data_IF_787865004448
#
_entry.id   IF_787865004448
#
_cell.length_a   1.000
_cell.length_b   1.000
_cell.length_c   1.000
_cell.angle_alpha   90.00
_cell.angle_beta   90.00
_cell.angle_gamma   90.00
#
_symmetry.space_group_name_H-M   'P 1'
#
loop_
_entity.id
_entity.type
_entity.pdbx_description
1 polymer ?
#
# COMPACT_ATOMS: atom_id res chain seq x y z
N UNK A 1 32.97 -7.43 -23.99
CA UNK A 1 33.42 -8.28 -22.85
C UNK A 1 32.17 -6.97 -22.04
N UNK A 2 31.09 -7.54 -21.15
CA UNK A 2 30.10 -6.52 -20.36
C UNK A 2 30.95 -5.76 -20.04
N UNK A 3 31.30 -4.65 -19.28
CA UNK A 3 31.90 -3.75 -18.28
C UNK A 3 33.78 -3.27 -19.13
N UNK A 4 33.71 -3.55 -20.14
CA UNK A 4 35.03 -3.02 -20.73
C UNK A 4 33.96 -2.17 -21.77
N UNK A 5 34.82 -1.11 -22.56
CA UNK A 5 34.87 -0.44 -23.64
C UNK A 5 35.17 -1.22 -25.31
N UNK A 6 34.56 -1.36 -26.16
CA UNK A 6 34.61 -1.73 -27.31
C UNK A 6 36.17 -1.13 -27.83
N UNK A 7 36.70 -1.80 -27.85
CA UNK A 7 38.16 -1.96 -29.06
C UNK A 7 38.45 -2.31 -29.84
N UNK A 8 38.44 -1.84 -30.91
CA UNK A 8 38.54 -2.36 -32.57
C UNK A 8 40.00 -2.37 -32.63
N UNK A 9 40.60 -3.70 -33.33
CA UNK A 9 41.90 -3.86 -33.51
C UNK A 9 41.99 -3.54 -35.11
N UNK A 10 43.08 -3.89 -35.80
CA UNK A 10 43.64 -3.45 -37.04
C UNK A 10 43.79 -5.07 -38.24
N UNK A 11 43.22 -5.25 -39.13
CA UNK A 11 43.18 -5.98 -39.41
C UNK A 11 44.96 -6.95 -39.47
N UNK A 12 44.51 -8.31 -39.11
CA UNK A 12 45.92 -8.88 -39.18
C UNK A 12 45.76 -10.26 -39.91
N UNK A 13 47.00 -10.34 -40.59
CA UNK A 13 47.18 -11.37 -41.54
C UNK A 13 47.94 -12.44 -40.96
N UNK A 14 47.05 -13.44 -40.88
CA UNK A 14 47.23 -14.86 -39.74
C UNK A 14 48.13 -15.52 -40.69
N UNK A 15 49.76 -15.76 -39.97
CA UNK A 15 50.57 -16.51 -40.57
C UNK A 15 51.44 -17.56 -39.60
N UNK A 16 52.27 -18.19 -39.84
CA UNK A 16 52.77 -19.36 -38.53
C UNK A 16 53.85 -18.56 -37.80
N UNK A 17 53.92 -17.58 -38.31
CA UNK A 17 54.69 -16.50 -37.45
C UNK A 17 53.86 -15.68 -37.01
N UNK A 18 52.94 -15.46 -36.62
CA UNK A 18 52.06 -14.23 -35.92
C UNK A 18 52.56 -14.20 -34.58
N UNK A 19 52.81 -12.66 -34.24
CA UNK A 19 53.09 -12.62 -32.90
C UNK A 19 52.22 -12.83 -32.26
N UNK A 20 52.14 -12.67 -31.08
CA UNK A 20 50.63 -12.85 -29.57
C UNK A 20 50.12 -11.38 -29.82
N UNK A 21 49.25 -10.99 -30.19
CA UNK A 21 48.31 -10.03 -29.88
C UNK A 21 48.10 -9.85 -28.59
N UNK A 22 48.23 -9.18 -27.51
CA UNK A 22 47.53 -8.75 -26.14
C UNK A 22 47.19 -7.54 -26.70
N UNK A 23 45.71 -7.49 -26.36
CA UNK A 23 44.29 -6.34 -26.19
C UNK A 23 44.47 -6.46 -24.91
N UNK A 24 45.07 -4.85 -24.91
CA UNK A 24 44.02 -4.42 -23.02
C UNK A 24 43.25 -3.56 -23.23
N UNK A 25 42.24 -4.01 -22.71
CA UNK A 25 40.70 -3.64 -22.54
C UNK A 25 40.78 -2.65 -21.15
N UNK A 26 39.82 -1.34 -21.42
CA UNK A 26 39.95 -0.36 -20.60
C UNK A 26 38.25 -0.57 -19.83
N UNK A 27 38.40 -0.92 -18.75
CA UNK A 27 36.81 -0.58 -17.81
C UNK A 27 36.33 0.42 -18.15
N UNK A 28 34.83 -0.15 -18.56
CA UNK A 28 33.93 1.31 -18.62
C UNK A 28 33.31 0.72 -17.94
N UNK A 29 33.06 1.47 -16.87
CA UNK A 29 32.03 1.60 -15.41
C UNK A 29 30.98 1.84 -15.66
N UNK A 30 29.66 1.41 -16.51
CA UNK A 30 28.65 1.65 -16.65
C UNK A 30 28.32 1.94 -15.27
N UNK A 31 28.15 3.18 -14.98
CA UNK A 31 27.19 3.90 -13.62
C UNK A 31 26.33 3.58 -14.09
N UNK A 32 25.28 2.28 -13.32
CA UNK A 32 23.77 1.74 -13.14
C UNK A 32 23.54 3.04 -12.58
N UNK A 33 22.84 3.74 -12.79
CA UNK A 33 22.06 5.12 -11.93
C UNK A 33 21.74 4.33 -10.92
N UNK A 34 22.17 3.79 -10.06
CA UNK A 34 21.31 3.33 -8.65
C UNK A 34 19.88 3.99 -8.47
N UNK A 35 19.39 3.55 -9.04
CA UNK A 35 17.65 4.04 -8.42
C UNK A 35 17.63 4.12 -7.26
N UNK A 36 18.23 4.85 -6.52
CA UNK A 36 17.91 4.81 -4.77
C UNK A 36 16.06 5.30 -4.81
N UNK A 37 15.61 4.27 -4.82
CA UNK A 37 13.77 4.12 -4.52
C UNK A 37 14.18 4.60 -2.81
N UNK A 38 13.91 6.20 -2.63
CA UNK A 38 13.68 6.65 -1.45
C UNK A 38 12.43 6.42 -1.65
N UNK A 39 11.56 5.37 -0.60
CA UNK A 39 10.45 5.11 -0.17
C UNK A 39 10.09 6.43 0.77
N UNK A 40 9.62 6.93 0.74
CA UNK A 40 9.31 8.08 1.31
C UNK A 40 8.09 7.52 2.84
N UNK A 41 9.24 7.15 3.37
CA UNK A 41 8.57 6.40 5.00
C UNK A 41 8.09 7.48 6.03
N UNK A 42 8.64 9.07 5.54
CA UNK A 42 8.69 9.76 6.25
C UNK A 42 8.03 10.73 6.07
N UNK A 43 7.32 10.96 4.49
CA UNK A 43 6.70 12.32 3.57
C UNK A 43 6.00 12.75 5.01
N UNK A 44 6.40 13.69 6.10
CA UNK A 44 5.90 15.00 7.14
C UNK A 44 4.41 15.49 5.86
N UNK A 45 3.27 15.46 5.97
CA UNK A 45 2.84 16.79 5.34
C UNK A 45 2.26 18.05 5.83
N UNK A 46 2.17 19.03 5.03
CA UNK A 46 2.14 20.39 5.43
C UNK A 46 1.27 20.51 6.30
N UNK A 47 0.06 19.36 6.22
CA UNK A 47 -0.98 19.61 6.99
C UNK A 47 -1.47 19.05 8.16
N UNK A 48 -0.25 17.81 8.19
CA UNK A 48 -0.69 17.28 9.37
C UNK A 48 1.26 16.41 9.86
N UNK A 49 1.67 17.22 9.91
CA UNK A 49 3.49 17.12 9.99
C UNK A 49 3.82 15.92 11.70
N UNK A 50 3.01 16.00 12.31
CA UNK A 50 3.03 15.34 13.58
C UNK A 50 2.84 13.72 13.63
N UNK A 51 1.19 13.70 13.39
CA UNK A 51 0.49 12.81 14.01
C UNK A 51 -0.04 11.60 12.87
N UNK A 52 0.44 12.31 11.60
CA UNK A 52 -0.22 11.20 10.55
C UNK A 52 1.02 10.20 10.38
N UNK A 53 0.32 9.28 9.89
CA UNK A 53 1.21 7.56 9.83
C UNK A 53 0.14 7.35 8.57
N UNK A 54 1.16 6.76 7.31
CA UNK A 54 0.75 5.89 6.03
C UNK A 54 1.32 4.40 6.08
N UNK A 55 -0.05 3.91 6.36
CA UNK A 55 -0.25 2.75 6.14
C UNK A 55 -0.18 1.86 4.79
N UNK A 56 0.75 1.53 4.24
CA UNK A 56 0.76 0.91 2.39
C UNK A 56 0.21 -0.24 2.44
N UNK A 57 -0.07 -0.49 0.98
CA UNK A 57 -0.65 -1.81 0.53
C UNK A 57 0.52 -3.07 1.27
N UNK A 58 1.29 -2.81 1.18
CA UNK A 58 2.50 -3.93 1.38
C UNK A 58 2.51 -4.42 3.34
N UNK A 59 2.06 -3.57 3.88
CA UNK A 59 1.74 -3.67 5.51
C UNK A 59 0.80 -4.18 5.44
N UNK A 60 -0.57 -3.78 4.68
CA UNK A 60 -1.80 -4.50 4.91
C UNK A 60 -1.97 -5.31 4.57
N UNK A 61 -1.30 -6.20 3.72
CA UNK A 61 -1.00 -7.51 3.23
C UNK A 61 0.17 -8.63 4.58
N UNK A 62 0.61 -7.65 4.68
CA UNK A 62 1.70 -8.19 5.44
C UNK A 62 1.63 -8.89 6.97
N UNK A 63 0.90 -7.47 7.66
CA UNK A 63 0.11 -7.56 8.58
C UNK A 63 -0.21 -9.26 9.57
N UNK A 64 0.21 -9.66 10.34
CA UNK A 64 -0.33 -11.02 10.80
C UNK A 64 -1.55 -11.02 11.89
N UNK A 65 -1.98 -11.94 11.64
CA UNK A 65 -3.73 -11.81 12.23
C UNK A 65 -4.92 -10.91 12.01
N UNK A 66 -3.98 -9.76 10.81
CA UNK A 66 -5.29 -8.95 10.18
C UNK A 66 -6.56 -9.63 10.05
N UNK A 67 -6.61 -10.73 8.82
CA UNK A 67 -7.10 -11.42 8.12
C UNK A 67 -7.64 -10.24 7.12
N UNK A 68 -6.63 -9.29 6.61
CA UNK A 68 -7.20 -8.25 5.61
C UNK A 68 -7.96 -7.18 6.23
N UNK A 69 -8.36 -7.21 7.64
CA UNK A 69 -9.40 -6.37 8.38
C UNK A 69 -8.44 -4.90 8.66
N UNK A 70 -8.83 -4.05 8.08
CA UNK A 70 -7.70 -2.58 8.43
C UNK A 70 -8.03 -1.95 9.48
N UNK A 71 -9.23 -2.21 10.38
CA UNK A 71 -9.29 -2.13 11.95
C UNK A 71 -7.96 -3.08 13.28
N UNK A 72 -8.02 -4.11 12.31
CA UNK A 72 -6.78 -4.80 13.31
C UNK A 72 -5.49 -5.05 12.85
N UNK A 73 -5.23 -4.30 11.47
CA UNK A 73 -4.01 -3.54 11.14
C UNK A 73 -3.40 -2.63 12.06
N UNK A 74 -4.45 -1.31 12.53
CA UNK A 74 -4.57 -0.32 13.08
C UNK A 74 -3.92 -0.36 14.41
N UNK A 75 -4.50 -1.63 14.97
CA UNK A 75 -4.34 -2.13 16.49
C UNK A 75 -3.02 -1.76 16.95
N UNK A 76 -1.97 -2.20 15.75
CA UNK A 76 -0.22 -2.54 16.55
C UNK A 76 0.47 -0.85 16.01
N UNK A 77 -0.42 -0.25 16.09
CA UNK A 77 0.09 1.83 16.30
C UNK A 77 -0.10 1.74 17.49
N UNK A 78 0.77 2.63 17.96
CA UNK A 78 1.02 3.56 19.25
C UNK A 78 -0.13 4.26 19.73
N UNK A 79 -0.83 3.95 20.81
CA UNK A 79 -1.54 4.62 20.89
C UNK A 79 -2.81 4.40 20.31
N UNK A 80 -3.34 3.13 19.88
CA UNK A 80 -4.30 2.56 19.87
C UNK A 80 -4.44 1.27 20.54
N UNK A 81 -5.57 1.21 21.47
CA UNK A 81 -6.50 0.20 21.85
C UNK A 81 -7.61 -0.36 21.36
N UNK A 82 -7.88 -1.31 22.06
CA UNK A 82 -8.99 -2.52 21.42
C UNK A 82 -10.02 -2.73 22.39
N UNK A 83 -11.28 -3.07 21.88
CA UNK A 83 -12.41 -3.57 23.17
C UNK A 83 -11.69 -4.81 23.38
N UNK A 84 -12.17 -5.02 24.58
CA UNK A 84 -11.51 -6.21 25.71
C UNK A 84 -12.90 -7.28 24.86
N UNK A 85 -13.84 -6.88 23.91
CA UNK A 85 -14.71 -7.81 23.76
C UNK A 85 -14.51 -8.46 22.91
N UNK A 86 -13.98 -9.88 22.09
CA UNK A 86 -13.89 -10.56 21.48
C UNK A 86 -14.31 -10.31 19.95
N UNK A 87 -15.60 -10.42 19.75
CA UNK A 87 -15.97 -10.00 18.46
C UNK A 87 -16.20 -9.03 18.24
N UNK A 88 -15.98 -7.48 18.76
CA UNK A 88 -15.47 -6.00 18.50
C UNK A 88 -14.16 -5.89 17.81
N UNK A 89 -14.41 -5.19 17.04
CA UNK A 89 -12.98 -4.29 16.19
C UNK A 89 -13.29 -2.73 16.62
N UNK A 90 -13.68 -2.52 17.78
CA UNK A 90 -13.56 -1.28 17.63
C UNK A 90 -12.46 -0.27 18.33
N UNK A 91 -11.93 0.97 17.48
CA UNK A 91 -10.59 1.57 17.69
C UNK A 91 -11.25 2.27 18.79
N UNK A 92 -10.04 2.29 19.75
CA UNK A 92 -9.96 2.94 20.65
C UNK A 92 -8.43 4.26 20.40
N UNK A 93 -8.44 5.05 20.11
CA UNK A 93 -7.26 5.84 20.06
C UNK A 93 -6.85 6.87 20.80
N UNK A 94 -6.28 6.99 21.72
CA UNK A 94 -5.50 7.92 23.04
C UNK A 94 -6.73 7.87 24.33
N UNK A 95 -7.30 6.78 24.24
CA UNK A 95 -8.70 6.84 25.35
C UNK A 95 -9.89 7.64 24.58
N UNK A 96 -9.71 7.81 23.35
CA UNK A 96 -11.05 8.53 22.96
C UNK A 96 -12.20 7.02 22.83
N UNK A 97 -13.50 7.51 22.79
CA UNK A 97 -14.49 6.58 22.61
C UNK A 97 -14.34 6.16 20.76
N UNK A 98 -15.32 4.69 20.61
CA UNK A 98 -15.12 4.54 19.47
C UNK A 98 -15.88 5.22 18.61
N UNK A 99 -16.87 6.33 18.64
CA UNK A 99 -17.46 7.32 17.85
C UNK A 99 -16.84 8.77 17.96
N UNK A 100 -15.96 8.71 18.28
CA UNK A 100 -15.26 9.51 17.92
C UNK A 100 -14.15 9.74 16.82
N UNK A 101 -13.97 8.39 16.39
CA UNK A 101 -13.13 7.98 15.38
C UNK A 101 -13.98 8.54 13.47
N UNK A 102 -13.63 9.24 13.07
CA UNK A 102 -14.00 9.22 11.37
C UNK A 102 -13.34 8.55 10.68
N UNK A 103 -14.21 8.28 9.36
CA UNK A 103 -13.44 7.95 8.25
C UNK A 103 -14.20 8.54 7.01
N UNK A 104 -13.02 8.64 6.25
CA UNK A 104 -13.10 8.81 4.94
C UNK A 104 -12.33 7.80 4.05
N UNK A 105 -12.89 7.94 2.84
CA UNK A 105 -13.05 7.53 1.49
C UNK A 105 -12.70 8.22 0.45
N UNK A 106 -11.62 8.60 -0.03
CA UNK A 106 -11.32 9.61 -1.05
C UNK A 106 -11.71 10.79 -0.92
N UNK A 107 -11.92 11.21 0.52
CA UNK A 107 -12.06 12.44 0.79
C UNK A 107 -14.01 12.40 1.35
N UNK A 108 -14.73 11.48 1.05
CA UNK A 108 -15.70 11.35 1.67
C UNK A 108 -16.25 10.68 2.59
N UNK A 109 -16.71 11.02 3.34
CA UNK A 109 -16.94 10.52 4.95
C UNK A 109 -18.19 9.19 4.83
N UNK A 110 -17.28 8.06 5.18
CA UNK A 110 -18.23 6.92 5.44
C UNK A 110 -18.69 6.93 6.99
N UNK A 111 -19.67 6.03 7.40
CA UNK A 111 -19.79 6.21 8.74
C UNK A 111 -19.24 4.75 9.37
N UNK A 112 -19.02 3.53 8.76
CA UNK A 112 -18.23 2.90 9.48
C UNK A 112 -16.76 2.13 8.82
N UNK A 113 -16.16 1.62 9.18
CA UNK A 113 -15.19 0.88 8.69
C UNK A 113 -15.80 -0.69 8.42
N UNK A 114 -16.25 -1.23 9.17
CA UNK A 114 -16.67 -2.74 9.46
C UNK A 114 -18.69 -3.05 9.95
N UNK A 115 -18.56 -4.03 9.01
CA UNK A 115 -20.23 -4.42 9.31
C UNK A 115 -20.63 -4.73 10.22
N UNK A 116 -21.75 -4.64 10.93
CA UNK A 116 -22.33 -5.21 12.62
C UNK A 116 -21.93 -4.40 13.19
N UNK A 117 -21.78 -2.93 13.12
CA UNK A 117 -21.50 -1.96 13.84
C UNK A 117 -23.03 -1.95 14.85
N UNK A 118 -22.42 -1.41 15.93
CA UNK A 118 -23.95 -1.20 16.67
C UNK A 118 -23.75 0.29 17.42
N UNK A 119 -24.73 1.16 17.93
CA UNK A 119 -24.93 2.28 18.39
C UNK A 119 -23.62 2.68 18.87
N UNK A 120 -22.94 3.66 18.86
CA UNK A 120 -21.66 3.48 19.91
C UNK A 120 -20.50 2.99 19.61
N UNK A 121 -20.28 2.26 18.65
CA UNK A 121 -19.07 1.23 18.37
C UNK A 121 -18.41 2.01 16.51
N UNK A 122 -17.17 1.68 16.71
CA UNK A 122 -16.43 1.84 15.40
C UNK A 122 -16.57 0.18 14.38
N UNK A 123 -16.70 -0.39 15.12
CA UNK A 123 -16.51 -1.74 14.49
C UNK A 123 -17.34 -2.95 14.82
N UNK A 124 -17.42 -4.01 14.27
CA UNK A 124 -17.61 -5.15 14.00
C UNK A 124 -17.07 -6.16 13.48
N UNK A 125 -17.13 -7.59 13.49
CA UNK A 125 -16.32 -8.54 12.95
C UNK A 125 -15.84 -8.55 11.81
N UNK A 126 -16.45 -7.91 10.78
CA UNK A 126 -15.87 -7.83 9.02
C UNK A 126 -15.70 -6.75 8.33
N UNK A 127 -14.48 -6.53 8.19
CA UNK A 127 -14.37 -5.11 6.90
C UNK A 127 -15.01 -4.96 6.14
N UNK A 128 -15.70 -3.71 5.83
CA UNK A 128 -16.90 -3.16 5.17
C UNK A 128 -15.38 -3.01 3.34
N UNK A 129 -14.44 -2.33 4.35
CA UNK A 129 -13.59 -1.78 3.00
C UNK A 129 -12.77 -3.34 2.55
N UNK A 130 -12.95 -3.38 0.94
CA UNK A 130 -11.67 -4.16 0.38
C UNK A 130 -10.57 -3.73 0.24
N UNK A 131 -9.52 -4.63 1.44
CA UNK A 131 -8.17 -4.11 0.94
C UNK A 131 -7.59 -4.27 -0.23
N UNK A 132 -7.89 -4.94 -1.35
CA UNK A 132 -7.08 -4.98 -2.52
C UNK A 132 -7.73 -3.60 -3.21
N UNK A 133 -8.45 -2.76 -2.78
CA UNK A 133 -8.81 -1.92 -3.36
C UNK A 133 -8.00 -0.12 -2.92
N UNK A 134 -7.74 -0.57 -1.89
CA UNK A 134 -6.98 0.09 -1.11
C UNK A 134 -5.39 0.90 -1.60
N UNK A 135 -5.09 1.78 -1.85
CA UNK A 135 -3.62 2.18 -2.23
C UNK A 135 -2.86 2.13 -0.97
N UNK A 136 -3.47 3.30 -0.08
CA UNK A 136 -2.65 3.76 1.42
C UNK A 136 -3.98 4.40 2.23
N UNK A 137 -3.71 3.86 3.40
CA UNK A 137 -4.56 4.54 4.33
C UNK A 137 -3.46 5.51 5.29
N UNK A 138 -4.06 6.74 5.13
CA UNK A 138 -3.67 7.86 5.94
C UNK A 138 -4.11 7.65 7.27
N UNK A 139 -3.33 7.43 8.47
CA UNK A 139 -4.04 7.29 9.71
C UNK A 139 -3.90 8.74 10.68
N UNK A 140 -4.83 9.39 11.34
CA UNK A 140 -3.90 10.53 11.78
C UNK A 140 -4.46 10.27 13.65
N UNK A 141 -3.46 10.47 14.38
CA UNK A 141 -3.87 10.12 16.21
C UNK A 141 -4.25 11.90 16.79
N UNK A 142 -4.28 13.08 16.11
CA UNK A 142 -4.57 14.21 16.22
C UNK A 142 -4.25 15.08 14.83
N UNK A 143 -4.25 16.26 15.31
CA UNK A 143 -3.63 17.09 14.20
C UNK A 143 -4.64 16.83 12.76
N UNK A 144 -5.81 16.96 12.96
CA UNK A 144 -6.14 16.39 12.05
C UNK A 144 -6.78 17.41 10.80
N UNK A 145 -6.21 17.50 9.41
CA UNK A 145 -6.01 18.26 8.03
C UNK A 145 -7.92 18.49 8.71
N UNK A 146 -8.43 20.03 8.03
CA UNK A 146 -8.93 21.22 7.72
C UNK A 146 -10.36 20.38 7.31
N UNK A 147 -10.60 19.56 6.46
CA UNK A 147 -10.98 18.95 5.13
C UNK A 147 -11.80 17.87 6.61
N UNK A 148 -10.78 17.07 7.06
CA UNK A 148 -11.38 16.12 8.04
C UNK A 148 -12.19 16.44 9.35
N UNK A 149 -13.20 17.26 9.39
CA UNK A 149 -13.57 17.97 10.61
C UNK A 149 -14.68 16.84 11.11
N UNK A 150 -15.11 17.19 12.79
CA UNK A 150 -16.06 16.63 13.48
C UNK A 150 -15.25 15.18 13.79
N UNK A 151 -13.82 15.04 13.74
CA UNK A 151 -12.86 14.44 14.63
C UNK A 151 -12.77 14.73 15.95
N UNK A 152 -12.36 13.49 17.27
CA UNK A 152 -12.40 14.03 18.33
C UNK A 152 -10.62 13.10 18.77
N UNK A 153 -11.17 11.73 18.31
CA UNK A 153 -10.05 10.97 18.40
C UNK A 153 -9.36 10.74 17.22
N UNK A 154 -9.74 9.76 16.43
CA UNK A 154 -8.76 9.55 14.65
C UNK A 154 -9.48 9.93 13.94
N UNK A 155 -8.54 10.12 12.38
CA UNK A 155 -9.09 9.84 11.60
C UNK A 155 -8.43 8.89 10.52
N UNK A 156 -9.28 8.17 9.40
CA UNK A 156 -8.83 7.14 8.87
C UNK A 156 -9.29 7.51 7.62
N UNK A 157 -8.32 8.37 6.38
CA UNK A 157 -8.21 8.26 5.26
C UNK A 157 -8.07 7.35 4.23
N UNK A 158 -8.83 6.45 3.78
CA UNK A 158 -8.56 5.47 2.52
C UNK A 158 -8.56 6.17 1.33
N UNK A 159 -7.05 5.84 0.61
CA UNK A 159 -7.26 6.51 -0.50
C UNK A 159 -6.96 5.02 -1.33
N UNK A 160 -8.60 4.77 -2.35
CA UNK A 160 -8.35 3.92 -3.01
C UNK A 160 -7.08 3.66 -4.35
N UNK A 161 -6.90 2.85 -4.91
CA UNK A 161 -6.07 2.67 -6.25
C UNK A 161 -6.48 2.83 -7.68
N UNK A 162 -5.79 3.42 -8.14
CA UNK A 162 -6.48 3.26 -9.80
C UNK A 162 -6.20 1.96 -10.05
N UNK A 163 -7.04 1.97 -11.39
CA UNK A 163 -7.07 0.75 -12.05
C UNK A 163 -5.77 0.78 -13.25
N UNK A 164 -4.88 -0.24 -13.55
CA UNK A 164 -3.34 -0.50 -13.81
C UNK A 164 -3.94 0.10 -15.57
N UNK A 165 -2.90 0.58 -16.29
CA UNK A 165 -3.03 1.27 -17.28
C UNK A 165 -2.43 0.42 -18.27
N UNK A 166 -1.51 -0.67 -17.85
CA UNK A 166 -0.67 -1.30 -18.78
C UNK A 166 -0.64 -3.05 -18.39
N UNK A 167 -1.52 -3.14 -17.75
CA UNK A 167 -1.30 -4.75 -17.38
C UNK A 167 -2.77 -4.85 -17.41
N UNK A 168 -3.73 -6.01 -17.40
CA UNK A 168 -4.85 -6.66 -16.64
C UNK A 168 -4.36 -7.60 -15.39
N UNK A 169 -4.92 -7.54 -14.57
CA UNK A 169 -4.44 -8.15 -13.39
C UNK A 169 -6.11 -9.08 -13.01
N UNK A 170 -6.35 -10.03 -12.20
CA UNK A 170 -7.34 -10.73 -11.54
C UNK A 170 -7.13 -11.81 -10.34
N UNK A 171 -7.56 -11.37 -9.34
CA UNK A 171 -6.94 -11.84 -8.36
C UNK A 171 -8.50 -12.93 -7.58
N UNK A 172 -8.31 -13.87 -7.51
CA UNK A 172 -9.57 -14.81 -6.76
C UNK A 172 -8.88 -15.24 -5.19
N UNK A 173 -9.35 -15.19 -4.59
CA UNK A 173 -9.76 -15.34 -3.15
C UNK A 173 -10.71 -16.47 -2.26
N UNK A 174 -9.63 -17.60 -1.97
CA UNK A 174 -10.61 -18.35 -1.40
C UNK A 174 -9.92 -18.63 -0.09
N UNK A 175 -10.77 -18.22 1.15
CA UNK A 175 -10.24 -18.21 2.40
C UNK A 175 -11.50 -18.90 3.18
N UNK A 176 -10.87 -19.40 4.64
CA UNK A 176 -12.02 -19.94 5.06
C UNK A 176 -13.05 -18.66 5.64
N UNK A 177 -12.90 -17.71 5.49
CA UNK A 177 -13.82 -16.80 6.64
C UNK A 177 -14.32 -15.74 5.11
N UNK A 178 -13.79 -15.52 3.75
CA UNK A 178 -14.25 -14.97 2.69
C UNK A 178 -13.74 -15.67 1.18
N UNK A 179 -14.48 -15.19 0.29
CA UNK A 179 -14.49 -15.67 -1.00
C UNK A 179 -14.73 -14.59 -1.35
N UNK A 180 -13.30 -13.89 -2.24
CA UNK A 180 -13.48 -12.87 -3.53
C UNK A 180 -12.69 -12.53 -4.84
N UNK A 181 -13.70 -11.77 -5.48
CA UNK A 181 -12.82 -11.59 -6.80
C UNK A 181 -12.56 -10.34 -7.37
N UNK A 182 -11.51 -9.86 -7.43
CA UNK A 182 -10.61 -8.53 -8.25
C UNK A 182 -10.62 -8.52 -9.01
N UNK A 183 -9.98 -7.69 -9.75
CA UNK A 183 -9.38 -7.21 -11.17
C UNK A 183 -9.50 -5.66 -11.31
N UNK A 184 -8.16 -5.44 -11.77
CA UNK A 184 -7.82 -4.37 -12.05
C UNK A 184 -7.23 -4.43 -13.92
N UNK A 185 -7.63 -3.03 -14.58
CA UNK A 185 -7.13 -3.30 -16.08
C UNK A 185 -7.33 -2.08 -16.67
N UNK A 186 -6.72 -2.35 -18.15
CA UNK A 186 -7.72 -0.58 -18.35
C UNK A 186 -8.91 -1.31 -20.03
N UNK A 187 -9.59 -0.55 -20.69
CA UNK A 187 -10.26 -0.21 -21.45
C UNK A 187 -9.90 0.88 -22.31
N UNK A 188 -9.40 0.24 -23.30
CA UNK A 188 -8.88 1.23 -24.50
C UNK A 188 -7.57 2.08 -23.88
N UNK A 189 -6.98 2.65 -24.49
CA UNK A 189 -6.06 3.77 -23.99
C UNK A 189 -5.93 4.72 -22.82
N UNK A 190 -7.61 5.16 -22.87
CA UNK A 190 -7.51 6.07 -21.80
C UNK A 190 -8.82 6.09 -20.88
N UNK A 191 -8.78 4.95 -20.39
CA UNK A 191 -9.73 4.37 -19.09
C UNK A 191 -9.19 3.35 -18.27
N UNK A 192 -9.13 3.27 -17.29
CA UNK A 192 -8.52 2.24 -16.25
C UNK A 192 -10.21 1.83 -15.66
N UNK A 193 -9.80 0.73 -15.39
CA UNK A 193 -11.18 -0.05 -14.73
C UNK A 193 -10.63 -0.47 -13.13
N UNK A 194 -11.27 -0.93 -12.01
CA UNK A 194 -10.86 -1.38 -10.69
C UNK A 194 -12.40 -2.04 -9.98
N UNK A 195 -12.41 -3.54 -9.87
CA UNK A 195 -13.43 -3.58 -9.36
C UNK A 195 -13.26 -4.52 -8.36
N UNK A 196 -14.07 -5.28 -7.58
CA UNK A 196 -14.22 -6.26 -6.07
C UNK A 196 -15.48 -6.62 -6.17
N UNK A 197 -15.52 -7.90 -6.14
CA UNK A 197 -16.55 -8.68 -4.99
C UNK A 197 -16.11 -9.46 -4.42
N UNK A 198 -16.93 -9.29 -3.24
CA UNK A 198 -16.60 -10.28 -2.00
C UNK A 198 -17.63 -11.07 -1.35
N UNK A 199 -17.62 -11.89 -0.58
CA UNK A 199 -18.50 -12.54 0.24
C UNK A 199 -17.66 -13.07 1.52
N UNK A 200 -18.30 -12.58 2.57
CA UNK A 200 -17.77 -13.19 3.52
C UNK A 200 -18.91 -14.15 4.21
N UNK A 201 -17.91 -14.98 4.76
CA UNK A 201 -18.53 -16.14 6.31
C UNK A 201 -18.42 -16.08 7.47
N UNK A 202 -19.06 -15.85 7.90
CA UNK A 202 -19.43 -15.99 9.54
C UNK A 202 -19.49 -17.08 9.84
#
# INVERSE_FOLDING_TARGET
YIGYKTVATPEYSVSATTPFIEIEMEEDPTQIEAVTVTLPTFRRSAESPISRQVIGLREIEKSPGSNRDISRIVRSYPGVSFSPIGYRNDLIVRGGGPSENRFFMDGIEIPNINHFATQGASGGPVSIVNSDLVREINFYTGSFPAACGGALSSVLDFQLRDGDREKQTFKATLGASEVSLSGSGHIGGKTSYLFSIRQSHL
#
